data_IF_407330978505
#
_entry.id   IF_407330978505
#
_cell.length_a   1.000
_cell.length_b   1.000
_cell.length_c   1.000
_cell.angle_alpha   90.00
_cell.angle_beta   90.00
_cell.angle_gamma   90.00
#
_symmetry.space_group_name_H-M   'P 1'
#
loop_
_entity.id
_entity.type
_entity.pdbx_description
1 polymer ?
#
# COMPACT_ATOMS: atom_id res chain seq x y z
N UNK A 1 -3.23 -15.83 -13.43
CA UNK A 1 -2.39 -17.30 -13.29
C UNK A 1 -3.14 -18.66 -13.20
N UNK A 2 -3.89 -18.96 -12.05
CA UNK A 2 -4.91 -19.91 -12.00
C UNK A 2 -5.23 -20.79 -12.41
N UNK A 3 -5.35 -20.06 -14.21
CA UNK A 3 -6.11 -20.64 -15.12
C UNK A 3 -4.97 -22.16 -16.10
N UNK A 4 -3.26 -21.82 -15.61
CA UNK A 4 -2.57 -22.69 -15.88
C UNK A 4 -2.19 -23.85 -14.72
N UNK A 5 -3.28 -23.81 -13.32
CA UNK A 5 -3.03 -24.79 -12.09
C UNK A 5 -3.03 -26.19 -12.96
N UNK A 6 -3.96 -26.84 -13.48
CA UNK A 6 -3.65 -28.22 -13.91
C UNK A 6 -2.25 -28.23 -14.89
N UNK A 7 -1.70 -27.29 -15.92
CA UNK A 7 -0.87 -26.99 -16.76
C UNK A 7 0.26 -27.64 -15.88
N UNK A 8 0.48 -27.12 -14.78
CA UNK A 8 1.38 -26.45 -13.59
C UNK A 8 1.52 -28.57 -13.31
N UNK A 9 0.19 -28.79 -12.61
CA UNK A 9 0.57 -30.05 -11.89
C UNK A 9 1.08 -31.11 -13.03
N UNK A 10 -0.03 -31.18 -14.56
CA UNK A 10 0.54 -32.10 -15.56
C UNK A 10 1.89 -32.47 -15.88
N UNK A 11 2.57 -30.85 -15.51
CA UNK A 11 4.26 -30.85 -15.86
C UNK A 11 4.93 -31.19 -14.53
N UNK A 12 4.03 -31.70 -13.44
CA UNK A 12 5.08 -31.78 -12.05
C UNK A 12 5.83 -30.60 -11.70
N UNK A 13 5.61 -29.43 -12.05
CA UNK A 13 6.00 -28.19 -11.45
C UNK A 13 5.26 -27.55 -10.51
N UNK A 14 6.15 -26.73 -9.71
CA UNK A 14 5.56 -25.52 -8.55
C UNK A 14 5.86 -24.19 -8.98
N UNK A 15 4.77 -23.63 -9.10
CA UNK A 15 4.52 -21.88 -9.41
C UNK A 15 4.12 -21.35 -8.22
N UNK A 16 5.31 -21.20 -7.50
CA UNK A 16 5.40 -20.19 -5.94
C UNK A 16 5.03 -18.92 -5.89
N UNK A 17 3.66 -18.23 -5.50
CA UNK A 17 3.54 -16.96 -6.02
C UNK A 17 2.98 -16.13 -4.62
N UNK A 18 2.83 -14.54 -4.52
CA UNK A 18 2.45 -14.13 -3.22
C UNK A 18 2.95 -14.75 -2.15
N UNK A 19 4.17 -14.30 -2.23
CA UNK A 19 5.48 -14.69 -1.58
C UNK A 19 6.84 -13.74 -1.14
N UNK A 20 5.44 -12.45 -0.61
CA UNK A 20 7.04 -11.36 -0.45
C UNK A 20 6.08 -10.76 0.90
N UNK A 21 6.17 -9.25 0.56
CA UNK A 21 5.22 -9.01 2.21
C UNK A 21 4.25 -9.00 2.15
N UNK A 22 3.68 -7.86 1.11
CA UNK A 22 2.25 -7.95 0.73
C UNK A 22 2.01 -7.99 -0.36
N UNK A 23 1.41 -8.94 -1.52
CA UNK A 23 1.08 -10.73 -0.68
C UNK A 23 2.46 -11.21 -0.62
N UNK A 24 2.35 -11.94 0.97
CA UNK A 24 3.60 -12.66 1.79
C UNK A 24 3.82 -12.98 2.95
N UNK A 25 4.23 -12.24 3.48
CA UNK A 25 4.37 -12.30 5.22
C UNK A 25 2.93 -12.19 5.63
N UNK A 26 2.14 -11.24 5.27
CA UNK A 26 0.91 -10.78 5.20
C UNK A 26 0.18 -12.51 5.68
N UNK A 27 0.17 -12.99 4.45
CA UNK A 27 -0.82 -14.43 4.27
C UNK A 27 -0.08 -15.85 5.69
N UNK A 28 1.24 -15.40 5.75
CA UNK A 28 1.80 -16.58 6.64
C UNK A 28 1.31 -16.31 8.06
N UNK A 29 1.36 -14.89 8.49
CA UNK A 29 0.85 -14.66 10.02
C UNK A 29 -0.47 -14.70 10.15
N UNK A 30 -1.40 -14.31 9.17
CA UNK A 30 -2.76 -14.49 8.99
C UNK A 30 -3.23 -15.87 9.09
N UNK A 31 -2.83 -16.61 8.68
CA UNK A 31 -3.52 -18.39 8.64
C UNK A 31 -2.84 -18.89 9.33
N UNK A 32 -1.39 -18.83 9.90
CA UNK A 32 -1.06 -19.05 11.19
C UNK A 32 -1.92 -18.87 12.07
N UNK A 33 -2.20 -17.42 12.64
CA UNK A 33 -3.39 -17.01 13.74
C UNK A 33 -4.93 -17.61 13.50
N UNK A 34 -5.11 -17.76 12.44
CA UNK A 34 -6.45 -18.12 11.98
C UNK A 34 -6.64 -19.67 12.68
N UNK A 35 -6.22 -20.53 11.71
CA UNK A 35 -5.76 -22.06 12.47
C UNK A 35 -5.49 -22.41 13.43
N UNK A 36 -4.87 -21.80 14.22
CA UNK A 36 -4.45 -21.42 16.01
C UNK A 36 -5.89 -21.38 16.55
N UNK A 37 -6.46 -20.60 16.61
CA UNK A 37 -8.03 -20.03 16.80
C UNK A 37 -8.55 -21.13 16.38
N UNK A 38 -9.17 -21.82 15.45
CA UNK A 38 -9.94 -22.69 15.19
C UNK A 38 -9.45 -24.04 15.52
N UNK A 39 -8.35 -24.36 15.81
CA UNK A 39 -7.88 -25.48 15.99
C UNK A 39 -8.05 -25.50 17.80
N UNK A 40 -8.26 -24.37 18.27
CA UNK A 40 -8.92 -24.09 19.85
C UNK A 40 -10.10 -24.15 19.97
N UNK A 41 -10.88 -23.75 18.82
CA UNK A 41 -12.29 -23.99 18.79
C UNK A 41 -12.94 -22.68 19.07
N UNK A 42 -12.21 -21.87 18.44
CA UNK A 42 -12.58 -20.21 18.88
C UNK A 42 -13.31 -19.98 17.14
N UNK A 43 -13.40 -18.73 16.89
CA UNK A 43 -14.24 -17.93 16.05
C UNK A 43 -13.63 -16.33 15.29
N UNK A 44 -13.39 -16.50 14.16
CA UNK A 44 -12.69 -14.96 14.15
C UNK A 44 -14.10 -14.00 13.59
N UNK A 45 -14.20 -12.90 14.22
CA UNK A 45 -15.66 -12.40 14.41
C UNK A 45 -15.03 -10.83 12.85
N UNK A 46 -13.89 -10.58 13.43
CA UNK A 46 -13.42 -9.80 12.70
C UNK A 46 -12.01 -9.95 12.46
N UNK A 47 -11.25 -9.85 11.08
CA UNK A 47 -10.62 -9.71 10.65
C UNK A 47 -9.48 -8.04 9.55
N UNK A 48 -8.71 -8.24 10.11
CA UNK A 48 -7.71 -6.40 9.71
C UNK A 48 -6.74 -6.14 9.68
N UNK A 49 -6.30 -6.34 8.35
CA UNK A 49 -4.65 -6.10 8.24
C UNK A 49 -4.46 -5.18 7.07
N UNK A 50 -3.05 -4.18 7.82
CA UNK A 50 -2.80 -3.15 7.07
C UNK A 50 -1.70 -3.16 6.86
N UNK A 51 -1.02 -2.77 5.81
CA UNK A 51 0.56 -2.94 5.58
C UNK A 51 1.06 -1.47 5.12
N UNK A 52 2.26 -1.34 5.17
CA UNK A 52 2.72 0.01 4.77
C UNK A 52 4.41 0.13 4.30
N UNK A 53 4.69 0.36 3.49
CA UNK A 53 6.55 0.68 3.00
C UNK A 53 6.53 2.18 2.89
N UNK A 54 6.63 2.80 4.13
CA UNK A 54 6.87 4.38 4.07
C UNK A 54 8.12 4.37 4.35
N UNK A 55 8.68 5.62 4.41
CA UNK A 55 9.94 6.30 5.18
C UNK A 55 9.74 6.15 6.72
N UNK A 56 11.00 6.02 6.98
CA UNK A 56 11.24 6.19 8.96
C UNK A 56 10.55 7.52 8.58
N UNK A 57 9.73 7.68 10.21
CA UNK A 57 9.06 8.98 10.67
C UNK A 57 10.49 10.26 10.79
N UNK A 58 11.22 9.90 11.03
CA UNK A 58 12.47 11.18 10.93
C UNK A 58 12.88 11.47 9.64
N UNK A 59 12.74 10.22 8.67
CA UNK A 59 13.13 10.71 7.08
C UNK A 59 11.68 11.40 6.58
N UNK A 60 10.76 11.25 6.89
CA UNK A 60 9.42 11.46 6.17
C UNK A 60 9.12 12.72 6.12
N UNK A 61 10.08 14.24 6.11
CA UNK A 61 9.60 15.23 5.96
C UNK A 61 9.41 16.08 4.43
N UNK A 62 8.52 15.03 3.62
CA UNK A 62 8.01 15.77 2.34
C UNK A 62 6.72 15.74 2.89
N UNK A 63 6.14 16.82 1.74
CA UNK A 63 4.44 16.99 1.88
C UNK A 63 3.86 15.87 1.93
N UNK A 64 4.45 14.40 1.21
CA UNK A 64 3.66 13.33 1.22
C UNK A 64 3.90 12.46 2.38
N UNK A 65 4.43 12.92 2.76
CA UNK A 65 5.14 11.68 4.27
C UNK A 65 5.83 10.58 3.20
N UNK A 66 6.26 10.49 1.83
CA UNK A 66 5.93 9.40 1.27
C UNK A 66 7.69 9.31 0.43
N UNK A 67 8.46 8.53 0.46
CA UNK A 67 9.52 8.13 -1.09
C UNK A 67 9.09 6.88 -1.60
N UNK A 68 9.60 6.52 -2.43
CA UNK A 68 9.56 5.72 -3.25
C UNK A 68 10.54 4.27 -3.06
N UNK A 69 10.34 3.30 -2.63
CA UNK A 69 10.60 2.27 -2.53
C UNK A 69 10.87 0.92 -3.86
N UNK A 70 9.93 1.67 -4.69
CA UNK A 70 9.65 0.88 -5.71
C UNK A 70 8.72 1.96 -7.01
N UNK A 71 8.26 1.28 -7.70
CA UNK A 71 7.93 1.97 -8.89
C UNK A 71 6.86 2.94 -8.56
N UNK A 72 7.12 4.58 -8.78
CA UNK A 72 6.34 5.43 -8.46
C UNK A 72 4.74 5.35 -9.56
N UNK A 73 4.70 5.31 -10.50
CA UNK A 73 3.90 5.27 -11.65
C UNK A 73 2.80 4.01 -10.82
N UNK A 74 3.25 3.02 -10.45
CA UNK A 74 3.06 1.87 -9.58
C UNK A 74 2.10 2.42 -8.49
N UNK A 75 2.91 3.14 -7.79
CA UNK A 75 2.10 3.87 -6.07
C UNK A 75 0.73 4.71 -6.86
N UNK A 76 1.16 5.64 -7.58
CA UNK A 76 0.05 6.16 -8.19
C UNK A 76 -1.22 5.78 -8.95
N UNK A 77 -0.83 4.76 -9.50
CA UNK A 77 -2.11 3.78 -10.09
C UNK A 77 -2.82 3.36 -9.24
N UNK A 78 -2.16 2.67 -8.10
CA UNK A 78 -2.80 1.71 -6.78
C UNK A 78 -4.14 2.74 -6.47
N UNK A 79 -3.71 4.10 -6.48
CA UNK A 79 -4.64 4.91 -5.55
C UNK A 79 -6.11 5.19 -6.63
N UNK A 80 -5.75 4.53 -7.87
CA UNK A 80 -7.50 4.63 -8.21
C UNK A 80 -7.87 3.32 -8.46
N UNK A 81 -7.28 2.63 -7.75
CA UNK A 81 -8.46 1.24 -7.38
C UNK A 81 -9.74 1.06 -6.83
N UNK A 82 -10.64 0.43 -7.03
CA UNK A 82 -11.34 -0.10 -6.19
C UNK A 82 -11.63 -0.34 -5.31
N UNK A 83 -11.74 0.02 -3.71
CA UNK A 83 -11.67 -0.94 -2.91
C UNK A 83 -12.63 -1.69 -2.65
N UNK A 84 -13.07 -3.07 -2.31
CA UNK A 84 -14.26 -3.95 -1.53
C UNK A 84 -14.12 -4.91 -0.68
N UNK A 85 -14.56 -4.38 0.29
CA UNK A 85 -14.24 -5.37 1.88
C UNK A 85 -15.30 -5.89 1.94
N UNK A 86 -15.54 -6.76 3.24
CA UNK A 86 -16.81 -6.84 3.83
C UNK A 86 -16.62 -6.26 5.55
N UNK A 87 -17.47 -5.83 5.79
CA UNK A 87 -17.71 -4.96 7.06
C UNK A 87 -19.06 -4.67 7.63
N UNK A 88 -19.17 -5.32 8.94
CA UNK A 88 -20.53 -5.79 9.61
C UNK A 88 -21.33 -6.41 8.70
N UNK A 89 -20.75 -7.38 8.23
CA UNK A 89 -21.45 -8.74 7.33
C UNK A 89 -21.98 -8.19 6.19
N UNK A 90 -21.91 -6.77 5.53
CA UNK A 90 -22.30 -6.28 4.22
C UNK A 90 -21.15 -6.10 3.63
N UNK A 91 -21.12 -6.00 2.09
CA UNK A 91 -20.24 -6.00 0.94
C UNK A 91 -20.04 -4.02 1.07
N UNK A 92 -19.13 -3.70 1.36
CA UNK A 92 -19.11 -2.60 0.68
C UNK A 92 -17.83 -1.79 -0.29
N UNK A 93 -18.06 -1.37 -1.15
CA UNK A 93 -17.50 -0.92 -2.31
C UNK A 93 -17.05 0.47 -2.57
N UNK A 94 -15.81 1.11 -2.55
CA UNK A 94 -15.15 2.37 -2.49
C UNK A 94 -14.93 2.47 -3.82
N UNK A 95 -15.12 3.37 -4.44
CA UNK A 95 -14.62 3.75 -5.91
C UNK A 95 -13.43 4.58 -6.42
N UNK A 96 -12.96 4.67 -6.90
CA UNK A 96 -10.92 4.93 -6.64
C UNK A 96 -10.69 6.47 -7.04
N UNK A 97 -12.14 7.06 -6.83
CA UNK A 97 -12.54 8.42 -6.69
C UNK A 97 -12.78 8.78 -5.30
N UNK A 98 -13.28 7.84 -4.42
CA UNK A 98 -13.87 8.51 -3.15
C UNK A 98 -12.60 7.48 -2.15
N UNK A 99 -11.42 6.64 -2.81
CA UNK A 99 -10.95 5.89 -1.83
C UNK A 99 -9.79 6.76 -1.17
N UNK A 100 -9.32 8.15 -1.00
CA UNK A 100 -8.98 8.16 -0.15
C UNK A 100 -9.47 9.50 0.99
N UNK A 101 -10.57 9.59 0.38
CA UNK A 101 -11.96 9.90 1.77
C UNK A 101 -12.34 8.80 2.74
N UNK A 102 -12.14 7.62 2.13
CA UNK A 102 -12.48 6.83 2.57
C UNK A 102 -11.30 6.41 4.10
N UNK A 103 -10.09 6.76 3.76
CA UNK A 103 -8.62 6.70 4.92
C UNK A 103 -9.27 7.05 6.13
N UNK A 104 -9.39 6.33 7.22
CA UNK A 104 -9.01 6.22 8.32
C UNK A 104 -7.72 6.34 9.36
N UNK A 105 -7.81 7.19 10.67
CA UNK A 105 -6.87 6.94 11.47
C UNK A 105 -6.76 5.74 11.89
N UNK A 106 -5.58 5.16 11.81
CA UNK A 106 -4.89 3.67 12.14
C UNK A 106 -5.22 3.70 13.88
N UNK A 107 -5.49 2.96 14.78
CA UNK A 107 -5.30 2.81 15.84
C UNK A 107 -4.52 1.28 16.14
N UNK A 108 -3.12 1.54 15.71
CA UNK A 108 -1.70 0.49 15.62
C UNK A 108 -1.35 -0.22 17.35
N UNK A 109 -1.80 0.58 18.26
CA UNK A 109 -0.99 0.47 19.79
C UNK A 109 0.11 1.01 19.51
N UNK A 110 0.85 1.94 18.57
CA UNK A 110 1.87 2.48 18.32
C UNK A 110 1.87 3.74 18.68
N UNK A 111 1.89 4.50 19.51
CA UNK A 111 1.36 6.06 19.61
C UNK A 111 2.41 6.70 19.08
N UNK A 112 3.58 6.56 18.44
CA UNK A 112 4.93 7.17 17.87
C UNK A 112 3.99 7.32 16.45
N UNK A 113 3.12 6.51 15.71
CA UNK A 113 3.39 6.57 14.55
C UNK A 113 1.52 7.54 14.52
N UNK A 114 1.69 8.34 13.21
CA UNK A 114 0.57 9.47 12.58
C UNK A 114 -0.32 8.13 11.12
N UNK A 115 -0.48 6.95 11.89
CA UNK A 115 -0.88 6.44 10.73
C UNK A 115 -2.09 6.75 9.93
N UNK A 116 -2.54 6.74 9.20
CA UNK A 116 -4.31 6.43 8.06
C UNK A 116 -4.19 5.02 7.24
N UNK A 117 -5.38 4.55 6.81
CA UNK A 117 -5.35 3.57 5.86
C UNK A 117 -6.70 3.58 5.22
N UNK A 118 -6.67 3.29 3.88
CA UNK A 118 -7.53 3.05 3.12
C UNK A 118 -7.58 1.23 2.64
N UNK A 119 -8.59 0.93 2.41
CA UNK A 119 -9.04 -0.39 1.70
C UNK A 119 -8.05 -0.73 0.35
N UNK A 120 -7.56 -1.88 0.36
CA UNK A 120 -7.35 -2.37 -1.06
C UNK A 120 -7.49 -3.22 -1.91
N UNK A 121 -7.77 -3.35 -3.10
CA UNK A 121 -8.04 -3.77 -3.95
C UNK A 121 -9.76 -4.88 -3.35
N UNK A 122 -9.78 -6.09 -3.70
CA UNK A 122 -10.91 -6.77 -3.12
C UNK A 122 -10.38 -7.91 -1.95
N UNK A 123 -10.96 -7.65 -0.63
CA UNK A 123 -10.95 -8.05 0.31
C UNK A 123 -12.14 -9.25 0.35
N UNK A 124 -13.20 -9.38 -0.13
CA UNK A 124 -14.06 -10.26 -0.01
C UNK A 124 -13.90 -11.52 -0.25
N UNK A 125 -12.90 -12.05 -1.04
CA UNK A 125 -12.41 -13.70 -1.25
C UNK A 125 -11.47 -14.05 -0.09
N UNK A 126 -11.60 -13.11 0.56
CA UNK A 126 -10.43 -13.62 1.88
C UNK A 126 -11.37 -14.38 3.11
N UNK A 127 -12.61 -14.80 2.90
CA UNK A 127 -13.80 -15.22 3.88
C UNK A 127 -13.27 -16.83 3.13
N UNK A 128 -13.42 -17.09 2.06
CA UNK A 128 -13.05 -18.47 1.80
C UNK A 128 -10.99 -18.80 1.72
N UNK A 129 -10.61 -17.97 1.11
CA UNK A 129 -9.19 -18.32 1.19
C UNK A 129 -8.48 -18.26 2.50
N UNK A 130 -8.74 -17.62 3.48
CA UNK A 130 -8.08 -17.99 4.91
C UNK A 130 -9.62 -18.98 5.41
N UNK A 131 -10.60 -19.16 4.78
CA UNK A 131 -11.16 -20.57 5.23
C UNK A 131 -12.04 -19.98 7.21
N UNK A 132 -12.54 -18.36 7.19
CA UNK A 132 -12.90 -17.60 7.55
C UNK A 132 -14.69 -16.98 7.62
N UNK A 133 -15.48 -18.24 7.09
CA UNK A 133 -16.98 -17.90 6.79
C UNK A 133 -17.68 -16.95 7.87
N UNK A 134 -17.33 -17.07 8.94
CA UNK A 134 -17.75 -16.53 10.43
C UNK A 134 -17.43 -15.34 10.50
N UNK A 135 -16.35 -14.84 10.09
CA UNK A 135 -16.17 -13.31 10.15
C UNK A 135 -17.25 -12.36 9.60
N UNK A 136 -17.16 -11.32 10.12
CA UNK A 136 -18.52 -9.95 9.37
C UNK A 136 -17.44 -9.13 9.36
N UNK A 137 -16.62 -9.01 9.43
CA UNK A 137 -15.85 -7.83 8.89
C UNK A 137 -14.28 -8.61 8.66
N UNK A 138 -13.97 -8.27 7.33
CA UNK A 138 -13.05 -8.65 6.26
C UNK A 138 -12.15 -7.67 5.74
N UNK A 139 -11.06 -7.03 6.03
CA UNK A 139 -10.25 -5.49 5.41
C UNK A 139 -9.06 -5.93 5.35
N UNK A 140 -8.33 -5.78 4.17
CA UNK A 140 -6.99 -5.68 4.16
C UNK A 140 -6.78 -4.52 3.19
N UNK A 141 -5.89 -3.47 3.78
CA UNK A 141 -5.76 -2.19 3.72
C UNK A 141 -4.44 -1.54 3.67
N UNK A 142 -3.94 -0.79 2.94
CA UNK A 142 -2.78 0.49 2.61
C UNK A 142 -2.77 1.30 3.59
N UNK A 143 -1.27 1.31 4.60
CA UNK A 143 -1.69 2.13 5.67
C UNK A 143 -0.52 3.42 5.02
N UNK A 144 -0.76 4.79 5.21
CA UNK A 144 0.10 5.93 4.99
C UNK A 144 0.26 6.82 6.28
N UNK A 145 1.15 7.53 6.12
CA UNK A 145 0.72 8.94 6.95
C UNK A 145 0.27 10.04 6.90
N UNK A 146 -0.46 10.64 7.91
CA UNK A 146 -1.59 11.59 8.02
C UNK A 146 -1.12 12.83 6.99
N UNK A 147 -2.16 13.25 6.55
CA UNK A 147 -2.24 14.45 5.23
C UNK A 147 -1.75 13.44 3.44
N UNK A 148 -1.23 12.30 3.59
CA UNK A 148 -0.92 11.59 2.26
C UNK A 148 -1.63 11.82 1.30
N UNK A 149 -3.45 11.18 1.84
CA UNK A 149 -5.15 10.76 1.22
C UNK A 149 -5.45 12.14 0.86
N UNK A 150 -5.25 13.77 1.79
CA UNK A 150 -5.89 14.76 1.08
C UNK A 150 -4.83 15.27 0.48
N UNK A 151 -4.09 14.82 0.10
CA UNK A 151 -2.69 15.74 -0.51
C UNK A 151 -3.23 14.81 -2.24
N UNK A 152 -2.99 13.65 -2.15
CA UNK A 152 -3.44 12.67 -3.58
C UNK A 152 -4.57 12.83 -3.69
N UNK A 153 -5.70 13.42 -2.92
CA UNK A 153 -7.42 13.34 -3.16
C UNK A 153 -7.19 15.34 -4.36
N UNK A 154 -6.34 16.05 -3.28
CA UNK A 154 -6.48 17.08 -4.81
C UNK A 154 -5.58 16.79 -6.21
N UNK A 155 -4.85 15.92 -6.08
CA UNK A 155 -3.96 15.46 -7.43
C UNK A 155 -5.25 15.03 -8.21
N UNK A 156 -5.91 14.05 -7.40
CA UNK A 156 -7.52 13.39 -8.55
C UNK A 156 -8.13 13.85 -9.15
N UNK A 157 -8.31 15.24 -8.36
CA UNK A 157 -9.46 16.07 -8.92
C UNK A 157 -8.70 16.93 -9.68
N UNK A 158 -7.63 17.28 -9.86
CA UNK A 158 -6.77 18.04 -10.78
C UNK A 158 -6.65 17.07 -11.94
N UNK A 159 -6.44 16.06 -11.90
CA UNK A 159 -7.06 14.86 -13.14
C UNK A 159 -5.40 14.67 -13.38
N UNK A 160 -4.20 14.07 -12.24
CA UNK A 160 -3.18 14.56 -12.62
C UNK A 160 -3.11 12.64 -12.66
N UNK A 161 -3.85 12.06 -12.00
CA UNK A 161 -3.81 10.22 -12.11
C UNK A 161 -4.07 10.18 -13.84
N UNK A 162 -4.55 11.18 -14.47
CA UNK A 162 -4.59 10.51 -16.21
C UNK A 162 -3.60 10.00 -17.28
N UNK A 163 -3.83 8.86 -17.67
CA UNK A 163 -3.11 8.26 -18.57
C UNK A 163 -2.85 9.02 -20.25
N UNK A 164 -3.95 9.74 -20.35
CA UNK A 164 -4.89 10.32 -21.58
C UNK A 164 -3.41 11.12 -21.85
N UNK A 165 -3.07 10.57 -23.35
CA UNK A 165 -2.41 11.72 -23.99
C UNK A 165 -2.36 13.15 -24.50
N UNK A 166 -1.62 14.28 -23.89
CA UNK A 166 -1.63 15.20 -24.00
C UNK A 166 -0.70 16.05 -25.00
N UNK A 167 -1.05 16.77 -25.79
CA UNK A 167 -0.08 16.92 -26.91
C UNK A 167 0.92 18.09 -26.60
N UNK A 168 0.93 19.03 -25.94
CA UNK A 168 1.49 19.68 -25.42
C UNK A 168 2.73 19.24 -24.08
N UNK A 169 2.66 17.83 -23.84
CA UNK A 169 3.32 17.15 -22.78
C UNK A 169 4.06 16.03 -23.56
N UNK A 170 3.95 15.76 -24.72
CA UNK A 170 4.54 15.21 -26.16
C UNK A 170 5.76 15.38 -26.14
N UNK A 171 6.59 14.32 -25.94
CA UNK A 171 8.16 14.46 -26.44
C UNK A 171 8.31 15.35 -27.35
N UNK A 172 7.90 15.61 -28.22
CA UNK A 172 7.95 16.36 -29.53
C UNK A 172 7.49 17.75 -29.61
N UNK A 173 6.73 18.19 -28.24
CA UNK A 173 6.42 19.05 -28.14
C UNK A 173 7.42 20.27 -27.95
N UNK A 174 6.55 21.72 -27.64
CA UNK A 174 7.82 22.78 -27.35
C UNK A 174 7.43 22.63 -25.08
N UNK A 175 9.23 23.16 -25.34
CA UNK A 175 9.16 23.34 -23.50
C UNK A 175 7.75 23.89 -23.25
N UNK A 176 7.45 23.33 -21.53
CA UNK A 176 6.60 24.07 -21.11
C UNK A 176 6.87 24.03 -19.62
N UNK A 177 6.61 25.33 -18.88
CA UNK A 177 6.87 24.87 -17.49
C UNK A 177 5.78 24.72 -16.36
N UNK A 178 5.76 24.29 -15.09
CA UNK A 178 4.82 23.65 -14.30
C UNK A 178 3.84 24.59 -14.01
N UNK A 179 4.23 25.78 -13.96
CA UNK A 179 3.31 27.10 -13.97
C UNK A 179 2.02 26.86 -15.29
N UNK A 180 2.61 26.87 -16.13
CA UNK A 180 1.72 26.41 -17.43
C UNK A 180 1.46 25.41 -18.03
N UNK A 181 1.20 24.11 -17.07
CA UNK A 181 1.02 23.41 -17.10
C UNK A 181 -0.34 23.27 -16.22
N UNK A 182 0.09 23.89 -15.06
CA UNK A 182 -1.31 23.99 -14.10
C UNK A 182 -2.22 24.87 -14.79
N UNK A 183 -2.11 26.11 -15.07
CA UNK A 183 -2.77 27.33 -16.01
C UNK A 183 -4.07 25.85 -17.07
N UNK A 184 -3.23 24.86 -17.27
CA UNK A 184 -3.75 23.93 -18.72
C UNK A 184 -5.00 23.31 -18.27
N UNK A 185 -4.42 22.66 -16.80
CA UNK A 185 -5.47 22.07 -15.95
C UNK A 185 -6.20 22.38 -15.52
N UNK A 186 -6.19 23.33 -14.52
CA UNK A 186 -6.81 24.78 -14.32
C UNK A 186 -8.47 25.35 -15.72
N UNK A 187 -7.91 25.34 -17.02
CA UNK A 187 -8.64 26.16 -17.77
C UNK A 187 -8.70 27.54 -17.65
N UNK A 188 -7.28 28.13 -16.74
CA UNK A 188 -7.55 29.59 -16.72
C UNK A 188 -6.39 30.05 -17.76
N UNK A 189 -6.34 30.93 -17.97
CA UNK A 189 -5.11 32.63 -18.80
C UNK A 189 -3.79 32.71 -17.97
N UNK A 190 -4.52 32.65 -16.14
CA UNK A 190 -3.58 33.39 -15.05
C UNK A 190 -2.33 32.04 -15.04
N UNK A 191 -1.38 32.36 -14.79
CA UNK A 191 -0.41 31.72 -14.24
C UNK A 191 1.07 32.48 -13.71
N UNK A 192 0.50 33.39 -12.87
CA UNK A 192 0.89 33.77 -11.29
C UNK A 192 0.94 32.41 -10.29
N UNK A 193 2.11 32.99 -9.64
CA UNK A 193 1.31 31.72 -8.69
C UNK A 193 0.52 31.88 -7.57
N UNK A 194 -0.31 33.51 -7.05
CA UNK A 194 -1.08 33.32 -6.47
C UNK A 194 -3.14 33.48 -7.38
N UNK A 195 -2.60 33.41 -8.15
CA UNK A 195 -3.64 33.08 -9.62
C UNK A 195 -3.88 31.58 -9.47
N UNK A 196 -2.55 30.84 -9.16
CA UNK A 196 -2.50 29.57 -9.32
C UNK A 196 -3.84 28.62 -7.94
N UNK A 197 -2.86 28.98 -7.52
CA UNK A 197 -3.17 29.15 -6.16
C UNK A 197 -4.45 29.31 -5.71
N UNK A 198 -5.19 29.97 -5.74
CA UNK A 198 -6.52 30.80 -5.53
C UNK A 198 -7.61 29.49 -6.95
N UNK A 199 -6.80 29.32 -7.79
CA UNK A 199 -7.60 28.40 -8.78
C UNK A 199 -7.74 27.31 -8.44
N UNK A 200 -6.61 26.42 -7.46
CA UNK A 200 -6.55 25.24 -6.88
C UNK A 200 -7.49 24.98 -5.90
N UNK A 201 -7.58 26.59 -4.94
CA UNK A 201 -8.43 26.04 -4.10
C UNK A 201 -9.85 26.17 -4.38
N UNK A 202 -10.46 26.98 -5.43
CA UNK A 202 -11.75 27.35 -5.97
C UNK A 202 -12.15 25.23 -6.50
N UNK A 203 -11.22 25.02 -7.44
CA UNK A 203 -11.75 23.29 -7.73
C UNK A 203 -11.68 22.66 -6.89
N UNK A 204 -10.92 22.67 -5.96
CA UNK A 204 -10.29 21.39 -4.55
C UNK A 204 -11.55 21.67 -3.94
N UNK A 205 -12.10 22.40 -3.91
CA UNK A 205 -12.84 23.13 -2.29
C UNK A 205 -12.29 23.20 -1.08
N UNK A 206 -11.05 23.96 -1.16
CA UNK A 206 -9.88 23.95 -0.17
C UNK A 206 -10.16 24.65 0.94
N UNK A 207 -11.59 25.66 0.61
CA UNK A 207 -11.85 27.22 1.72
C UNK A 207 -11.63 26.99 3.07
N UNK A 208 -12.69 25.74 3.18
CA UNK A 208 -13.09 25.46 4.82
C UNK A 208 -12.48 23.98 5.07
N UNK A 209 -11.34 23.69 4.05
CA UNK A 209 -10.30 22.10 4.80
C UNK A 209 -9.24 22.64 5.48
N UNK A 210 -9.24 21.78 6.43
CA UNK A 210 -8.25 21.81 7.65
C UNK A 210 -6.56 21.46 6.91
N UNK A 211 -6.65 20.65 5.81
CA UNK A 211 -5.44 20.62 4.96
C UNK A 211 -4.98 21.34 4.04
N UNK A 212 -5.52 22.84 3.71
CA UNK A 212 -5.52 23.28 2.83
C UNK A 212 -3.89 24.11 2.74
N UNK A 213 -3.47 24.30 3.86
CA UNK A 213 -2.42 24.47 3.97
C UNK A 213 -1.50 24.00 3.69
N UNK A 214 -1.36 22.42 4.27
CA UNK A 214 -0.16 21.29 3.55
C UNK A 214 -0.62 20.81 2.09
N UNK A 215 -1.62 21.01 1.43
CA UNK A 215 -2.13 20.67 0.40
C UNK A 215 -1.63 22.01 -0.93
N UNK A 216 -1.25 23.04 -0.06
CA UNK A 216 -0.66 24.18 -1.09
C UNK A 216 0.57 23.72 -0.93
N UNK A 217 1.03 23.83 0.30
CA UNK A 217 2.80 23.84 0.53
C UNK A 217 3.05 22.22 -0.72
N UNK A 218 2.44 21.29 -0.22
CA UNK A 218 2.70 20.10 -1.60
C UNK A 218 2.89 20.77 -2.61
N UNK A 219 1.66 21.15 -3.66
CA UNK A 219 1.60 21.91 -4.89
C UNK A 219 2.96 22.71 -5.12
N UNK A 220 3.18 23.55 -4.30
CA UNK A 220 4.15 24.49 -4.10
C UNK A 220 5.64 23.59 -4.41
N UNK A 221 5.74 22.76 -2.75
CA UNK A 221 7.11 22.12 -3.28
C UNK A 221 7.17 21.08 -4.67
N UNK A 222 6.07 20.61 -5.50
CA UNK A 222 5.98 19.76 -6.52
C UNK A 222 6.55 20.96 -7.64
N UNK A 223 6.02 22.01 -7.61
CA UNK A 223 6.90 23.09 -8.49
C UNK A 223 5.66 23.68 -9.27
N UNK A 224 4.69 23.30 -8.69
CA UNK A 224 3.27 23.49 -9.75
C UNK A 224 3.14 24.90 -9.91
N UNK A 225 3.71 25.89 -8.77
CA UNK A 225 3.59 27.15 -9.25
C UNK A 225 5.06 28.30 -9.77
N UNK A 226 5.71 27.61 -10.54
CA UNK A 226 7.23 27.21 -10.32
C UNK A 226 7.03 27.72 -12.11
N UNK A 227 8.41 28.89 -12.72
CA UNK A 227 8.38 28.60 -14.26
C UNK A 227 9.60 27.32 -14.53
N UNK A 228 9.72 26.25 -13.36
CA UNK A 228 10.73 25.38 -14.26
C UNK A 228 10.37 24.31 -14.80
N UNK A 229 10.89 23.70 -15.50
CA UNK A 229 10.28 23.01 -16.97
C UNK A 229 9.81 21.84 -16.26
N UNK A 230 8.91 21.48 -17.05
CA UNK A 230 8.51 19.65 -16.81
C UNK A 230 9.16 18.95 -17.72
N UNK A 231 9.48 17.43 -17.20
CA UNK A 231 10.13 16.42 -18.06
C UNK A 231 8.34 15.85 -18.10
N UNK A 232 8.58 16.04 -19.33
CA UNK A 232 7.04 15.71 -19.75
C UNK A 232 7.38 14.18 -20.41
N UNK A 233 6.71 13.49 -20.29
CA UNK A 233 6.31 12.18 -20.37
C UNK A 233 4.60 11.79 -21.11
N UNK A 234 4.73 12.30 -22.11
CA UNK A 234 3.18 12.42 -22.46
C UNK A 234 1.85 12.60 -22.04
N UNK A 235 1.33 11.87 -20.69
CA UNK A 235 0.56 12.06 -19.83
C UNK A 235 0.67 12.91 -18.57
N UNK A 236 -0.05 13.46 -18.05
CA UNK A 236 -0.68 14.16 -16.50
C UNK A 236 0.35 13.46 -15.56
N UNK A 237 0.03 12.08 -15.43
CA UNK A 237 0.24 11.19 -15.03
C UNK A 237 2.22 10.68 -14.82
N UNK A 238 2.45 10.51 -16.22
CA UNK A 238 3.84 10.23 -16.39
C UNK A 238 5.02 11.61 -16.09
N UNK A 239 3.82 12.49 -16.26
CA UNK A 239 5.11 13.84 -16.39
C UNK A 239 5.25 14.03 -15.22
N UNK A 240 4.34 13.40 -13.76
CA UNK A 240 4.11 14.21 -12.44
C UNK A 240 5.31 12.62 -11.91
N UNK A 241 4.98 11.45 -12.31
CA UNK A 241 6.13 10.69 -11.78
C UNK A 241 7.05 11.11 -12.37
N UNK A 242 7.95 11.49 -13.31
CA UNK A 242 9.43 12.00 -13.29
C UNK A 242 9.30 13.32 -12.32
N UNK A 243 8.63 13.94 -11.80
CA UNK A 243 8.94 14.50 -10.63
C UNK A 243 9.34 14.15 -9.13
N UNK A 244 8.59 12.86 -9.65
CA UNK A 244 8.47 13.04 -7.80
C UNK A 244 9.03 11.82 -7.93
N UNK A 245 9.46 11.16 -8.70
CA UNK A 245 11.19 10.10 -8.79
C UNK A 245 12.04 10.93 -8.29
N UNK A 246 12.29 12.31 -8.94
CA UNK A 246 13.51 13.24 -8.63
C UNK A 246 13.35 13.29 -7.16
N UNK A 247 12.31 13.71 -6.94
CA UNK A 247 12.38 14.83 -5.28
C UNK A 247 11.67 13.53 -4.34
N UNK A 248 11.33 12.38 -4.40
CA UNK A 248 10.98 11.61 -3.50
C UNK A 248 12.07 10.53 -3.09
N UNK A 249 13.38 10.46 -3.69
CA UNK A 249 14.07 9.57 -3.23
C UNK A 249 14.43 9.24 -1.84
N UNK A 250 15.01 8.24 -1.52
CA UNK A 250 15.48 8.11 -0.01
C UNK A 250 17.00 8.44 -0.76
N UNK A 251 17.67 9.06 0.49
CA UNK A 251 18.77 9.53 0.62
C UNK A 251 19.99 8.79 0.63
N UNK A 252 20.95 8.82 1.24
CA UNK A 252 22.37 7.82 1.54
C UNK A 252 21.97 7.69 3.13
N UNK A 253 21.60 8.25 4.03
CA UNK A 253 21.30 7.98 5.15
C UNK A 253 20.42 8.32 6.08
N UNK A 254 19.14 8.05 4.86
CA UNK A 254 17.75 7.78 5.66
C UNK A 254 17.11 6.00 4.87
N UNK A 255 16.23 5.97 5.75
CA UNK A 255 15.62 4.38 5.92
C UNK A 255 14.26 4.34 5.69
N UNK A 256 13.79 3.56 5.22
CA UNK A 256 12.52 3.05 5.47
C UNK A 256 12.27 1.97 6.31
N UNK A 257 10.58 2.02 6.35
CA UNK A 257 9.99 1.45 7.38
C UNK A 257 8.67 0.76 6.43
N UNK A 258 8.93 -0.84 7.33
CA UNK A 258 7.64 -1.55 6.95
C UNK A 258 7.18 -1.61 8.03
N UNK A 259 5.88 -1.50 7.94
CA UNK A 259 4.35 -1.60 9.32
C UNK A 259 3.60 -2.56 8.78
N UNK A 260 3.15 -3.62 8.96
CA UNK A 260 2.35 -5.03 9.02
C UNK A 260 1.88 -5.07 9.77
N UNK A 261 0.63 -4.85 10.15
CA UNK A 261 -0.43 -5.52 11.30
C UNK A 261 -1.61 -6.02 10.93
N UNK A 262 -1.44 -7.01 11.62
CA UNK A 262 -3.13 -8.27 11.33
C UNK A 262 -4.20 -7.57 12.88
N UNK A 263 -5.03 -7.46 12.87
CA UNK A 263 -5.85 -7.30 14.10
C UNK A 263 -7.08 -8.56 13.78
N UNK A 264 -7.24 -8.97 15.07
CA UNK A 264 -8.27 -10.43 15.17
C UNK A 264 -9.49 -9.99 16.12
N UNK A 265 -10.66 -9.92 15.86
CA UNK A 265 -11.30 -9.84 17.02
C UNK A 265 -12.32 -11.38 16.97
N UNK A 266 -12.06 -12.03 17.95
CA UNK A 266 -11.74 -13.31 18.47
C UNK A 266 -13.30 -13.86 19.30
N UNK A 267 -13.75 -14.53 19.26
CA UNK A 267 -14.48 -15.38 20.21
C UNK A 267 -14.25 -16.51 20.59
N UNK A 268 -13.60 -16.84 21.69
CA UNK A 268 -12.73 -18.17 22.22
C UNK A 268 -14.28 -19.13 22.46
N UNK A 269 -13.72 -20.76 22.29
CA UNK A 269 -14.80 -21.49 22.80
C UNK A 269 -15.88 -21.60 23.84
N UNK A 270 -15.49 -20.79 24.92
CA UNK A 270 -15.93 -20.34 25.85
C UNK A 270 -16.97 -19.15 25.75
N UNK A 271 -17.10 -18.58 24.68
CA UNK A 271 -17.84 -17.08 24.43
C UNK A 271 -16.94 -16.09 24.54
N UNK A 272 -15.85 -16.13 25.38
CA UNK A 272 -14.64 -15.00 26.09
C UNK A 272 -14.54 -13.98 24.41
N UNK A 273 -14.65 -13.08 24.53
CA UNK A 273 -14.04 -12.02 23.58
C UNK A 273 -13.01 -12.16 23.91
N UNK A 274 -11.93 -11.37 22.73
CA UNK A 274 -10.76 -11.35 23.01
C UNK A 274 -10.23 -10.23 21.40
N UNK A 275 -9.52 -9.85 21.82
CA UNK A 275 -8.75 -8.82 20.77
C UNK A 275 -7.02 -9.55 20.28
N UNK A 276 -6.73 -9.65 19.18
CA UNK A 276 -5.43 -10.24 19.08
C UNK A 276 -4.59 -9.49 17.79
N UNK A 277 -3.66 -9.01 18.25
CA UNK A 277 -2.74 -8.31 17.29
C UNK A 277 -1.69 -9.03 16.94
N UNK A 278 -1.10 -9.35 15.66
CA UNK A 278 -0.18 -9.57 15.06
C UNK A 278 0.77 -8.84 14.31
N UNK A 279 2.28 -7.95 14.92
CA UNK A 279 2.54 -6.66 14.04
C UNK A 279 4.21 -7.07 13.79
N UNK A 280 4.49 -6.45 12.38
CA UNK A 280 5.85 -6.72 12.32
C UNK A 280 6.41 -5.27 12.08
N UNK A 281 6.87 -4.44 12.24
CA UNK A 281 7.80 -3.26 12.57
C UNK A 281 9.32 -3.59 12.22
N UNK A 282 9.80 -3.05 10.41
CA UNK A 282 11.33 -3.19 10.15
C UNK A 282 11.26 -2.13 9.77
N UNK A 283 13.07 -2.01 9.87
CA UNK A 283 13.69 -0.51 10.01
C UNK A 283 14.49 -0.79 9.18
N UNK A 284 14.67 -0.09 7.68
CA UNK A 284 15.73 -0.30 6.48
C UNK A 284 17.23 0.07 7.50
N UNK A 285 18.37 -0.74 6.66
CA UNK A 285 19.80 -0.09 7.73
C UNK A 285 20.49 0.10 6.53
N UNK A 286 21.27 1.69 7.53
CA UNK A 286 21.80 2.56 6.39
C UNK A 286 22.78 1.94 6.10
N UNK A 287 23.34 1.99 5.05
CA UNK A 287 24.69 1.20 3.83
C UNK A 287 24.16 -0.05 4.10
N UNK A 288 22.93 -0.92 3.59
CA UNK A 288 22.71 -1.99 4.10
C UNK A 288 21.56 -2.40 3.38
N UNK A 289 20.46 -3.54 3.19
CA UNK A 289 19.37 -3.36 2.60
C UNK A 289 17.94 -2.71 3.30
N UNK A 290 17.04 -2.02 2.43
CA UNK A 290 16.17 -1.79 2.67
C UNK A 290 15.28 -2.52 3.45
N UNK A 291 14.10 -1.93 4.66
CA UNK A 291 13.27 -3.00 4.60
C UNK A 291 12.50 -3.52 4.01
N UNK A 292 11.88 -2.56 2.64
CA UNK A 292 11.36 -3.42 2.01
C UNK A 292 12.10 -4.77 0.82
N UNK A 293 13.14 -4.04 0.51
CA UNK A 293 13.88 -4.75 0.02
C UNK A 293 14.20 -6.48 0.76
N UNK A 294 14.45 -6.50 2.04
CA UNK A 294 14.83 -7.69 3.01
C UNK A 294 13.24 -8.50 3.32
N UNK A 295 12.40 -7.69 3.16
CA UNK A 295 10.76 -8.12 3.74
C UNK A 295 10.21 -8.57 2.75
N UNK A 296 10.41 -8.66 1.09
CA UNK A 296 10.22 -9.28 -0.24
C UNK A 296 11.05 -10.16 -0.48
N UNK A 297 12.36 -9.54 -0.16
CA UNK A 297 13.40 -10.71 -1.12
C UNK A 297 13.70 -11.92 -0.63
N UNK A 298 13.73 -11.60 0.64
CA UNK A 298 14.15 -13.00 1.82
C UNK A 298 12.95 -13.91 1.97
N UNK A 299 11.61 -13.71 2.18
CA UNK A 299 10.65 -14.83 1.77
C UNK A 299 10.72 -15.70 0.54
N UNK A 300 11.00 -14.53 -0.63
CA UNK A 300 11.33 -15.25 -1.43
C UNK A 300 12.14 -15.95 -2.14
N UNK A 301 13.73 -15.84 -1.43
CA UNK A 301 14.62 -16.45 -1.31
C UNK A 301 14.09 -17.84 -0.65
N UNK A 302 13.92 -17.98 0.36
CA UNK A 302 13.72 -19.09 1.31
C UNK A 302 12.67 -19.58 0.81
N UNK A 303 11.89 -19.36 0.04
CA UNK A 303 10.79 -20.25 -0.93
C UNK A 303 11.08 -20.98 -1.67
N UNK A 304 12.16 -19.88 -2.60
CA UNK A 304 13.05 -20.52 -3.42
C UNK A 304 14.03 -21.63 -3.16
N UNK A 305 14.71 -21.68 -2.31
CA UNK A 305 15.11 -22.83 -1.60
C UNK A 305 14.48 -23.96 -1.25
N UNK A 306 13.34 -23.65 -0.41
CA UNK A 306 12.72 -24.83 -0.33
C UNK A 306 12.16 -25.27 -1.80
N UNK A 307 11.58 -25.29 -2.33
CA UNK A 307 11.32 -26.28 -3.68
C UNK A 307 12.94 -26.49 -4.31
N UNK A 308 13.87 -25.36 -4.69
CA UNK A 308 15.00 -26.66 -5.14
C UNK A 308 15.65 -27.55 -4.26
N UNK A 309 15.41 -27.64 -2.50
CA UNK A 309 15.56 -28.85 -1.66
C UNK A 309 14.49 -29.52 -1.89
N UNK A 310 13.46 -29.70 -2.80
CA UNK A 310 12.40 -30.67 -2.56
C UNK A 310 11.48 -30.45 -1.39
N UNK A 311 12.07 -29.36 -0.47
CA UNK A 311 10.97 -29.32 1.25
C UNK A 311 9.26 -29.18 0.23
N UNK A 312 8.94 -28.09 -0.37
CA UNK A 312 7.93 -27.62 -0.93
C UNK A 312 7.72 -28.54 -1.80
N UNK A 313 6.53 -29.63 -2.23
CA UNK A 313 6.82 -30.72 -2.75
C UNK A 313 5.42 -30.13 -4.00
N UNK A 314 4.57 -29.63 -3.42
CA UNK A 314 3.43 -29.11 -4.09
C UNK A 314 3.11 -28.81 -5.52
N UNK A 315 2.61 -29.80 -6.63
CA UNK A 315 2.80 -29.40 -7.90
C UNK A 315 1.67 -28.28 -8.12
N UNK A 316 1.68 -27.12 -9.27
CA UNK A 316 0.59 -26.62 -9.09
C UNK A 316 0.93 -24.83 -9.46
N UNK A 317 -0.02 -24.19 -9.23
CA UNK A 317 0.18 -22.41 -8.93
C UNK A 317 -0.37 -22.20 -7.21
N UNK A 318 0.42 -21.66 -6.76
CA UNK A 318 0.45 -21.79 -5.30
C UNK A 318 0.30 -20.02 -4.39
N UNK A 319 -0.25 -20.30 -3.61
CA UNK A 319 0.13 -19.41 -2.47
C UNK A 319 0.46 -19.92 -1.35
N UNK A 320 1.14 -18.92 -0.41
CA UNK A 320 0.98 -19.40 1.28
C UNK A 320 -0.64 -19.53 1.76
N UNK A 321 -1.04 -20.43 1.58
CA UNK A 321 -2.42 -20.75 1.99
C UNK A 321 -2.45 -21.79 3.06
N UNK A 322 -1.77 -22.45 3.09
CA UNK A 322 -1.55 -23.34 4.50
C UNK A 322 -0.27 -23.55 5.23
N UNK A 323 -0.89 -23.97 6.24
CA UNK A 323 0.14 -24.35 7.61
C UNK A 323 1.76 -25.10 6.69
N UNK A 324 1.52 -26.60 6.12
CA UNK A 324 1.96 -27.26 5.43
C UNK A 324 3.22 -26.53 4.61
N UNK A 325 2.74 -25.52 4.18
CA UNK A 325 3.46 -24.14 2.91
C UNK A 325 3.90 -23.18 4.24
N UNK A 326 3.37 -22.95 5.21
CA UNK A 326 3.91 -21.69 5.67
C UNK A 326 4.73 -21.89 6.84
N UNK A 327 4.30 -23.05 6.94
CA UNK A 327 5.23 -23.47 9.17
C UNK A 327 6.96 -23.47 8.81
N UNK A 328 7.47 -24.29 7.11
CA UNK A 328 8.76 -24.00 7.12
C UNK A 328 9.36 -22.78 6.81
N UNK A 329 8.38 -21.67 6.21
CA UNK A 329 9.02 -20.75 5.78
C UNK A 329 8.97 -19.74 6.79
N UNK A 330 8.24 -19.85 8.07
CA UNK A 330 8.00 -19.08 9.19
C UNK A 330 9.11 -19.37 9.69
N UNK A 331 9.79 -20.89 9.77
CA UNK A 331 10.47 -20.76 10.94
C UNK A 331 11.69 -20.17 10.53
N UNK A 332 12.18 -20.25 9.22
CA UNK A 332 13.51 -19.82 8.33
C UNK A 332 13.34 -18.43 8.45
N UNK A 333 12.07 -17.97 8.37
CA UNK A 333 11.94 -16.00 8.54
C UNK A 333 12.60 -15.74 9.83
N UNK A 334 12.29 -16.14 10.53
CA UNK A 334 12.17 -16.07 12.15
C UNK A 334 13.99 -16.22 12.07
N UNK A 335 14.48 -17.18 11.85
CA UNK A 335 15.87 -17.36 11.81
C UNK A 335 16.50 -16.21 11.47
N UNK A 336 16.42 -15.58 10.42
CA UNK A 336 16.54 -14.44 9.70
C UNK A 336 16.49 -13.02 10.47
N UNK A 337 15.25 -13.27 11.21
CA UNK A 337 15.06 -11.98 12.36
C UNK A 337 13.78 -11.52 11.85
N UNK A 338 13.23 -11.97 10.67
CA UNK A 338 12.40 -11.44 10.49
C UNK A 338 10.52 -12.37 10.69
N UNK A 339 10.10 -11.25 11.87
CA UNK A 339 8.42 -12.05 11.76
C UNK A 339 7.51 -11.39 12.44
N UNK A 340 6.22 -11.90 12.91
CA UNK A 340 4.71 -10.75 13.59
C UNK A 340 5.22 -11.32 14.63
N UNK A 341 5.08 -9.99 16.05
CA UNK A 341 5.22 -10.47 17.17
C UNK A 341 3.50 -10.08 17.49
N UNK A 342 2.91 -11.44 18.43
CA UNK A 342 1.52 -11.93 17.93
C UNK A 342 1.48 -10.88 19.68
N UNK A 343 0.28 -10.37 20.49
CA UNK A 343 -0.11 -9.93 21.76
C UNK A 343 -1.67 -10.27 21.69
N UNK A 344 -1.95 -9.80 22.48
CA UNK A 344 -3.52 -9.58 23.40
C UNK A 344 -3.84 -8.48 23.97
N UNK A 345 -4.83 -7.76 23.45
CA UNK A 345 -5.11 -6.47 24.35
C UNK A 345 -6.01 -6.15 24.98
#
# INVERSE_FOLDING_TARGET
MMEYDQAAKDAGITVMNEIGLDPGIDHLYAVKTIEEVHKEGGKLKEFISFCGGLPAPEDSNNPFGYKFSWSARGVLLALKNVARYLENGKVVEVSGTDLMDSAKKLNTGYPGFAFVGYGNRDSTPYDKRYNIPEAKTIIRGTMRYDGFCQLVKALVILGFLSEEEEAHLSANASDITWSQVISKVLGVQESSSEGLQAAIIEKCDLNNNDHKAQILDGMRWLGFFSQEKVHRRGSLLDTLCATLEEKMQYGEKERDLVFLQHRFEIELKDGTQQTRTSTLVEYGKIGGYSAMATTVGVPCGIATQLVLDRKLTATGVLAPMSSEINEPIIELLEQEGIGMVEKIL
#
